data_IF_449305421535
#
_entry.id   IF_449305421535
#
_cell.length_a   1.000
_cell.length_b   1.000
_cell.length_c   1.000
_cell.angle_alpha   90.00
_cell.angle_beta   90.00
_cell.angle_gamma   90.00
#
_symmetry.space_group_name_H-M   'P 1'
#
loop_
_entity.id
_entity.type
_entity.pdbx_description
1 polymer ?
#
# COMPACT_ATOMS: atom_id res chain seq x y z
N UNK A 1 11.10 8.79 -27.49
CA UNK A 1 10.24 8.13 -27.72
C UNK A 1 8.77 8.65 -26.84
N UNK A 2 7.94 9.32 -27.52
CA UNK A 2 6.76 9.58 -26.82
C UNK A 2 5.52 8.16 -26.40
N UNK A 3 5.77 7.86 -25.37
CA UNK A 3 4.83 6.65 -24.55
C UNK A 3 3.15 7.39 -23.95
N UNK A 4 2.66 6.95 -24.94
CA UNK A 4 0.91 7.41 -25.07
C UNK A 4 0.33 6.19 -23.92
N UNK A 5 -0.49 6.43 -23.30
CA UNK A 5 -1.89 5.40 -22.53
C UNK A 5 -2.05 4.25 -23.32
N UNK A 6 -2.77 4.78 -24.73
CA UNK A 6 -2.47 3.39 -25.41
C UNK A 6 -1.61 2.49 -25.93
N UNK A 7 -0.33 3.05 -26.05
CA UNK A 7 0.51 2.07 -26.46
C UNK A 7 1.40 1.18 -24.51
N UNK A 8 0.57 1.69 -23.68
CA UNK A 8 1.03 1.32 -22.04
C UNK A 8 -0.17 0.27 -21.92
N UNK A 9 -1.45 0.38 -22.49
CA UNK A 9 -2.74 -0.83 -22.54
C UNK A 9 -2.29 -2.44 -23.50
N UNK A 10 -1.68 -1.89 -24.61
CA UNK A 10 -1.25 -3.11 -25.48
C UNK A 10 -0.32 -3.96 -24.75
N UNK A 11 0.75 -3.16 -24.34
CA UNK A 11 1.78 -4.15 -23.37
C UNK A 11 1.35 -4.84 -22.20
N UNK A 12 0.09 -4.33 -21.35
CA UNK A 12 -0.37 -4.69 -20.28
C UNK A 12 -1.19 -5.74 -21.10
N UNK A 13 -1.89 -6.08 -21.95
CA UNK A 13 -2.82 -7.23 -22.46
C UNK A 13 -1.77 -8.11 -23.03
N UNK A 14 -0.56 -7.97 -23.48
CA UNK A 14 0.23 -8.81 -24.36
C UNK A 14 0.80 -9.39 -22.64
N UNK A 15 1.53 -9.12 -21.72
CA UNK A 15 1.98 -9.37 -20.88
C UNK A 15 1.07 -10.75 -19.71
N UNK A 16 -0.38 -10.17 -20.06
CA UNK A 16 -1.50 -10.85 -19.10
C UNK A 16 -1.58 -11.69 -20.10
N UNK A 17 -1.55 -11.91 -21.28
CA UNK A 17 -1.79 -13.28 -22.30
C UNK A 17 -0.61 -13.94 -22.29
N UNK A 18 0.24 -13.50 -22.26
CA UNK A 18 1.71 -14.49 -22.22
C UNK A 18 1.79 -14.92 -20.87
N UNK A 19 1.68 -14.89 -19.94
CA UNK A 19 1.04 -15.26 -18.85
C UNK A 19 0.31 -16.17 -18.48
N UNK A 20 -0.87 -15.88 -18.55
CA UNK A 20 -1.97 -16.53 -19.25
C UNK A 20 -1.38 -18.15 -19.93
N UNK A 21 -0.97 -18.26 -20.94
CA UNK A 21 -0.35 -18.69 -21.89
C UNK A 21 0.48 -20.15 -21.25
N UNK A 22 1.51 -19.26 -20.36
CA UNK A 22 2.47 -20.08 -19.34
C UNK A 22 2.14 -21.10 -18.33
N UNK A 23 0.60 -20.53 -17.45
CA UNK A 23 -0.07 -20.89 -16.72
C UNK A 23 -0.40 -22.19 -17.30
N UNK A 24 -0.91 -22.09 -18.25
CA UNK A 24 -1.55 -23.49 -19.12
C UNK A 24 -0.84 -24.31 -19.38
N UNK A 25 0.27 -23.95 -19.74
CA UNK A 25 1.48 -25.11 -19.89
C UNK A 25 2.24 -25.54 -19.02
N UNK A 26 1.37 -25.60 -17.89
CA UNK A 26 2.36 -26.19 -16.69
C UNK A 26 3.93 -25.08 -16.64
N UNK A 27 3.72 -23.94 -16.78
CA UNK A 27 4.85 -23.11 -16.16
C UNK A 27 5.54 -23.47 -14.98
N UNK A 28 7.07 -23.65 -15.13
CA UNK A 28 8.08 -23.91 -14.13
C UNK A 28 8.46 -23.23 -12.68
N UNK A 29 7.49 -21.96 -13.18
CA UNK A 29 7.50 -21.18 -12.04
C UNK A 29 6.35 -20.47 -12.28
N UNK A 30 5.39 -21.17 -11.88
CA UNK A 30 3.52 -20.66 -11.93
C UNK A 30 3.38 -20.05 -10.68
N UNK A 31 3.74 -19.57 -9.82
CA UNK A 31 3.61 -18.44 -8.74
C UNK A 31 4.18 -17.42 -9.40
N UNK A 32 5.08 -17.17 -10.10
CA UNK A 32 5.58 -15.73 -10.67
C UNK A 32 5.09 -15.47 -11.90
N UNK A 33 4.07 -16.50 -12.55
CA UNK A 33 2.74 -16.08 -13.50
C UNK A 33 1.92 -15.42 -12.92
N UNK A 34 1.37 -16.06 -11.57
CA UNK A 34 0.44 -15.51 -10.74
C UNK A 34 0.67 -14.44 -10.42
N UNK A 35 1.70 -13.33 -9.75
CA UNK A 35 2.37 -12.32 -9.31
C UNK A 35 1.89 -11.56 -10.43
N UNK A 36 2.98 -11.68 -11.72
CA UNK A 36 2.17 -11.08 -12.97
C UNK A 36 1.04 -10.75 -13.14
N UNK A 37 -0.18 -11.24 -13.11
CA UNK A 37 -1.31 -11.12 -13.16
C UNK A 37 -1.95 -10.46 -12.15
N UNK A 38 -1.64 -10.41 -11.06
CA UNK A 38 -1.99 -10.10 -10.07
C UNK A 38 -1.47 -8.29 -10.52
N UNK A 39 -0.15 -8.01 -10.60
CA UNK A 39 0.70 -7.12 -11.06
C UNK A 39 -0.17 -6.01 -12.30
N UNK A 40 -0.41 -7.23 -13.10
CA UNK A 40 -1.82 -6.98 -14.73
C UNK A 40 -3.39 -5.75 -14.14
N UNK A 41 -3.43 -7.14 -13.09
CA UNK A 41 -4.60 -6.74 -12.13
C UNK A 41 -4.80 -4.88 -11.53
N UNK A 42 -3.91 -4.85 -11.11
CA UNK A 42 -3.56 -3.52 -10.41
C UNK A 42 -2.96 -2.76 -11.39
N UNK A 43 -2.46 -2.42 -12.22
CA UNK A 43 -2.67 -1.50 -13.40
C UNK A 43 -3.69 -1.10 -13.87
N UNK A 44 -4.73 -1.97 -14.22
CA UNK A 44 -5.66 -2.10 -14.40
C UNK A 44 -6.79 -1.56 -13.54
N UNK A 45 -6.67 -1.51 -11.59
CA UNK A 45 -7.09 -1.56 -10.72
C UNK A 45 -8.20 -2.15 -10.26
N UNK A 46 -7.90 -3.72 -11.07
CA UNK A 46 -9.08 -5.07 -10.57
C UNK A 46 -8.69 -5.30 -9.33
N UNK A 47 -9.09 -4.81 -8.23
CA UNK A 47 -8.69 -4.80 -6.56
C UNK A 47 -8.98 -6.78 -6.90
N UNK A 48 -10.28 -6.95 -7.54
CA UNK A 48 -10.80 -8.33 -6.81
C UNK A 48 -10.12 -9.40 -7.76
N UNK A 49 -9.34 -9.29 -8.95
CA UNK A 49 -8.77 -10.35 -9.74
C UNK A 49 -7.90 -9.88 -9.27
N UNK A 50 -6.88 -8.94 -9.00
CA UNK A 50 -5.52 -8.51 -7.86
C UNK A 50 -5.64 -9.63 -6.61
N UNK A 51 -6.69 -9.72 -5.97
CA UNK A 51 -6.51 -10.28 -4.51
C UNK A 51 -6.50 -11.81 -5.54
N UNK A 52 -7.36 -12.33 -6.14
CA UNK A 52 -7.47 -13.71 -6.72
C UNK A 52 -5.72 -14.32 -6.90
N UNK A 53 -5.74 -13.53 -8.09
CA UNK A 53 -3.89 -13.71 -8.63
C UNK A 53 -2.75 -13.70 -7.67
N UNK A 54 -3.23 -12.75 -6.53
CA UNK A 54 -1.98 -12.50 -5.80
C UNK A 54 -2.15 -13.77 -4.38
N UNK A 55 -3.51 -13.94 -4.29
CA UNK A 55 -3.76 -15.14 -3.21
C UNK A 55 -3.05 -16.54 -4.07
N UNK A 56 -3.26 -17.03 -5.50
CA UNK A 56 -2.76 -17.86 -5.86
C UNK A 56 -1.18 -18.13 -6.45
N UNK A 57 -0.60 -16.79 -6.32
CA UNK A 57 1.35 -16.44 -6.08
C UNK A 57 1.38 -17.08 -4.88
N UNK A 58 0.69 -16.42 -3.24
CA UNK A 58 1.05 -16.59 -1.90
C UNK A 58 0.73 -18.26 -1.64
N UNK A 59 -0.09 -18.91 -2.47
CA UNK A 59 -0.70 -20.27 -1.72
C UNK A 59 0.80 -20.85 -2.87
N UNK A 60 1.13 -21.34 -3.68
CA UNK A 60 2.10 -21.91 -4.46
C UNK A 60 3.54 -21.40 -3.69
N UNK A 61 3.87 -19.90 -3.47
CA UNK A 61 4.85 -19.49 -2.92
C UNK A 61 5.17 -18.81 -1.35
N UNK A 62 4.67 -19.30 -0.56
CA UNK A 62 4.45 -18.42 0.79
C UNK A 62 5.60 -18.10 1.35
N UNK A 63 6.91 -18.84 0.67
CA UNK A 63 8.20 -18.59 1.07
C UNK A 63 9.34 -18.02 0.26
N UNK A 64 8.68 -17.93 -0.80
CA UNK A 64 9.11 -16.49 -1.37
C UNK A 64 9.31 -15.51 -1.36
N UNK A 65 10.06 -14.54 -0.95
CA UNK A 65 10.51 -13.06 -0.42
C UNK A 65 9.93 -12.13 -1.76
N UNK A 66 10.57 -12.35 -2.92
CA UNK A 66 10.02 -11.45 -3.98
C UNK A 66 8.45 -11.83 -4.12
N UNK A 67 7.55 -12.73 -4.11
CA UNK A 67 6.36 -12.79 -4.34
C UNK A 67 6.15 -12.00 -3.24
N UNK A 68 5.88 -12.59 -1.67
CA UNK A 68 5.68 -11.68 -0.60
C UNK A 68 5.72 -10.27 -0.87
N UNK A 69 7.01 -9.71 -1.42
CA UNK A 69 6.99 -8.16 -1.15
C UNK A 69 6.74 -7.72 -1.66
N UNK A 70 6.12 -8.13 -3.35
CA UNK A 70 5.78 -7.46 -4.23
C UNK A 70 4.12 -7.26 -4.10
N UNK A 71 3.70 -8.75 -3.68
CA UNK A 71 1.85 -8.49 -3.49
C UNK A 71 1.64 -7.81 -2.23
N UNK A 72 2.75 -7.43 -0.90
CA UNK A 72 2.50 -6.86 -0.17
C UNK A 72 2.32 -5.46 -0.55
N UNK A 73 3.11 -5.14 -0.84
CA UNK A 73 3.25 -3.62 -1.78
C UNK A 73 2.66 -2.86 -2.66
N UNK A 74 1.87 -4.12 -3.43
CA UNK A 74 0.87 -3.89 -4.77
C UNK A 74 -0.63 -4.44 -3.66
N UNK A 75 -0.90 -4.46 -2.21
CA UNK A 75 -2.08 -4.76 -1.91
C UNK A 75 -2.24 -3.39 -1.05
N UNK A 76 -1.39 -3.07 -0.49
CA UNK A 76 -1.22 -1.71 0.23
C UNK A 76 -1.36 -0.61 -0.53
N UNK A 77 -1.16 -0.32 -2.00
CA UNK A 77 -0.93 0.33 -2.85
C UNK A 77 -2.90 0.44 -3.05
N UNK A 78 -3.41 -0.56 -3.60
CA UNK A 78 -4.85 -0.96 -3.56
C UNK A 78 -6.03 -1.03 -2.36
N UNK A 79 -5.17 -0.12 -1.46
CA UNK A 79 -5.84 -0.16 0.37
C UNK A 79 -6.63 -1.78 0.51
N UNK A 80 -5.88 -2.32 0.03
CA UNK A 80 -6.16 -4.15 0.21
C UNK A 80 -5.64 -4.07 1.37
N UNK A 81 -5.41 -3.79 2.92
CA UNK A 81 -4.44 -3.74 3.81
C UNK A 81 -4.70 -4.52 4.46
N UNK A 82 -5.78 -5.56 4.74
CA UNK A 82 -5.46 -7.17 5.29
C UNK A 82 -4.84 -8.12 4.47
N UNK A 83 -4.78 -8.19 3.08
CA UNK A 83 -3.87 -8.60 2.43
C UNK A 83 -2.57 -8.07 2.69
N UNK A 84 -2.16 -6.98 2.56
CA UNK A 84 -0.66 -6.39 2.57
C UNK A 84 -0.13 -6.55 3.87
N UNK A 85 -1.20 -6.49 5.16
CA UNK A 85 -0.41 -7.07 6.42
C UNK A 85 -0.35 -8.74 6.32
N UNK A 86 -0.92 -9.23 5.84
CA UNK A 86 -0.98 -10.97 5.74
C UNK A 86 0.25 -11.05 4.90
N UNK A 87 0.75 -10.39 3.84
CA UNK A 87 1.73 -10.89 3.21
C UNK A 87 3.29 -10.26 3.66
N UNK A 88 2.98 -8.94 4.41
CA UNK A 88 4.10 -8.51 5.11
C UNK A 88 4.52 -9.01 6.80
N UNK A 89 3.48 -10.02 7.00
CA UNK A 89 3.88 -10.38 8.15
C UNK A 89 4.54 -11.98 7.86
N UNK A 90 4.17 -12.77 6.85
CA UNK A 90 4.86 -13.73 6.77
C UNK A 90 6.01 -13.28 6.28
N UNK A 91 6.54 -12.27 5.28
CA UNK A 91 7.92 -11.75 4.81
C UNK A 91 8.55 -11.68 6.35
N UNK A 92 8.49 -10.90 7.11
CA UNK A 92 9.04 -10.64 8.36
C UNK A 92 8.91 -12.08 9.11
N UNK A 93 8.55 -12.90 8.83
CA UNK A 93 9.12 -14.69 9.77
C UNK A 93 9.84 -15.45 8.87
N UNK A 94 10.24 -14.86 7.73
CA UNK A 94 10.90 -15.79 7.15
C UNK A 94 12.77 -16.18 7.48
N UNK A 95 12.84 -17.23 8.47
CA UNK A 95 14.41 -17.64 8.80
C UNK A 95 15.70 -17.07 8.19
N UNK A 96 15.46 -16.69 6.96
CA UNK A 96 16.80 -16.68 5.98
C UNK A 96 16.93 -14.62 5.15
N UNK A 97 15.60 -14.53 5.60
CA UNK A 97 15.57 -13.15 5.32
C UNK A 97 16.58 -12.21 5.47
N UNK A 98 16.95 -11.10 3.83
CA UNK A 98 18.05 -10.47 4.09
C UNK A 98 17.72 -8.64 4.33
N UNK A 99 18.36 -8.35 4.68
CA UNK A 99 17.88 -6.58 5.12
C UNK A 99 16.62 -6.17 4.14
N UNK A 100 17.04 -5.72 3.18
CA UNK A 100 15.92 -5.80 2.21
C UNK A 100 14.05 -6.18 2.14
N UNK A 101 14.43 -7.76 2.77
CA UNK A 101 13.11 -8.00 2.55
C UNK A 101 12.46 -7.66 3.68
N UNK A 102 12.70 -7.33 5.45
CA UNK A 102 12.58 -6.49 6.60
C UNK A 102 12.37 -5.35 6.27
N UNK A 103 12.85 -4.64 5.49
CA UNK A 103 12.58 -3.08 5.26
C UNK A 103 11.45 -3.12 4.65
N UNK A 104 11.33 -4.33 3.19
CA UNK A 104 10.09 -3.76 2.23
C UNK A 104 8.63 -4.73 3.53
N UNK A 105 8.82 -5.65 4.45
CA UNK A 105 8.09 -5.62 5.22
C UNK A 105 7.15 -4.85 6.13
N UNK A 106 8.39 -3.75 6.88
CA UNK A 106 8.19 -3.09 7.86
C UNK A 106 7.44 -1.44 6.91
N UNK A 107 7.84 -1.33 6.08
CA UNK A 107 7.31 -0.62 4.72
C UNK A 107 5.55 -0.89 4.47
N UNK A 108 5.75 -2.22 4.28
CA UNK A 108 4.27 -2.52 4.05
C UNK A 108 3.16 -2.29 5.46
N UNK A 109 3.85 -2.54 6.72
CA UNK A 109 3.39 -2.33 8.07
C UNK A 109 3.07 -0.90 8.53
N UNK A 110 3.81 -0.35 8.31
CA UNK A 110 3.97 0.91 8.14
C UNK A 110 2.64 2.13 7.70
N UNK A 111 2.78 1.35 6.15
CA UNK A 111 1.63 2.05 5.52
C UNK A 111 0.34 1.31 5.70
N UNK A 112 0.05 0.31 6.30
CA UNK A 112 -0.87 -0.34 7.05
C UNK A 112 -1.22 -0.04 8.64
N UNK A 113 -0.69 1.38 8.87
CA UNK A 113 -0.58 2.05 10.29
C UNK A 113 -0.40 0.99 11.77
N UNK A 114 0.27 0.02 11.42
CA UNK A 114 0.85 -0.82 12.66
C UNK A 114 2.46 -0.57 12.62
N UNK A 115 2.27 0.55 13.18
CA UNK A 115 3.77 1.21 13.41
C UNK A 115 4.53 0.89 14.15
N UNK A 116 3.80 -0.06 15.91
CA UNK A 116 4.46 -0.85 16.33
C UNK A 116 5.06 -2.57 16.01
N UNK A 117 4.40 -2.90 15.07
CA UNK A 117 4.73 -4.34 14.48
C UNK A 117 5.88 -3.67 13.18
N UNK A 118 5.66 -2.37 12.78
CA UNK A 118 6.86 -2.32 11.80
C UNK A 118 8.06 -2.12 12.32
N UNK A 119 8.24 -1.37 13.63
CA UNK A 119 9.13 -1.22 14.71
C UNK A 119 9.89 -2.26 15.23
N UNK A 120 9.15 -3.36 15.52
CA UNK A 120 9.64 -4.29 15.92
C UNK A 120 10.13 -4.87 15.20
N UNK A 121 9.73 -5.34 13.68
CA UNK A 121 10.23 -5.95 12.36
C UNK A 121 11.83 -5.09 12.16
N UNK A 122 11.95 -3.66 12.45
CA UNK A 122 13.47 -3.48 12.44
C UNK A 122 14.48 -3.11 12.70
N UNK A 123 13.58 -3.48 14.21
CA UNK A 123 14.47 -4.12 15.70
C UNK A 123 15.03 -5.32 15.43
N UNK A 124 14.07 -6.39 14.99
CA UNK A 124 14.71 -8.07 15.49
C UNK A 124 15.47 -8.47 14.33
N UNK A 125 15.61 -8.14 13.50
CA UNK A 125 16.69 -7.93 12.39
C UNK A 125 18.39 -7.39 12.18
N UNK A 126 18.42 -6.86 13.85
CA UNK A 126 19.40 -5.92 13.30
C UNK A 126 19.54 -4.89 12.11
N UNK A 127 18.65 -4.52 11.34
CA UNK A 127 18.68 -4.29 9.83
C UNK A 127 18.66 -2.62 9.97
N UNK A 128 18.70 -1.59 11.21
CA UNK A 128 18.55 -0.29 10.92
C UNK A 128 19.96 0.16 10.03
N UNK A 129 20.90 -0.65 9.84
CA UNK A 129 22.07 -0.13 8.98
C UNK A 129 21.72 -0.26 7.47
N UNK A 130 20.54 -1.10 7.24
CA UNK A 130 20.21 -1.02 5.88
C UNK A 130 19.07 0.61 4.90
N UNK A 131 19.08 1.44 6.34
CA UNK A 131 18.47 2.29 5.98
C UNK A 131 19.95 3.57 5.77
N UNK A 132 19.83 4.27 4.71
CA UNK A 132 20.60 5.54 4.31
C UNK A 132 20.51 6.28 5.41
N UNK A 133 22.12 7.04 5.64
CA UNK A 133 21.94 8.00 6.59
C UNK A 133 20.28 9.22 6.56
N UNK A 134 20.06 9.70 5.79
CA UNK A 134 18.81 10.21 4.76
C UNK A 134 17.46 9.82 5.17
N UNK A 135 17.22 8.36 5.28
CA UNK A 135 16.05 7.89 5.68
C UNK A 135 15.90 8.30 7.44
N UNK A 136 14.98 9.02 7.38
CA UNK A 136 14.27 9.36 8.56
C UNK A 136 13.32 8.13 9.14
N UNK A 137 13.23 7.02 8.22
CA UNK A 137 11.96 6.35 8.45
C UNK A 137 11.67 5.59 10.06
N UNK A 138 13.07 5.66 10.73
CA UNK A 138 12.82 4.96 12.15
C UNK A 138 12.35 6.14 12.77
N UNK A 139 12.77 7.55 12.72
CA UNK A 139 12.29 8.63 13.97
C UNK A 139 11.46 8.70 13.55
N UNK A 140 10.43 8.66 12.16
CA UNK A 140 9.53 9.29 11.85
C UNK A 140 8.64 7.95 12.57
N UNK A 141 8.73 6.53 12.89
CA UNK A 141 7.96 6.17 13.58
C UNK A 141 8.07 5.61 14.63
N UNK A 142 9.26 6.34 15.15
CA UNK A 142 9.11 6.38 16.69
C UNK A 142 8.09 7.86 16.79
N UNK A 143 8.51 8.62 16.55
CA UNK A 143 7.44 9.99 17.18
C UNK A 143 6.14 9.48 16.79
N UNK A 144 5.44 8.87 15.58
CA UNK A 144 3.89 8.43 15.70
C UNK A 144 3.67 7.68 16.64
N UNK A 145 4.48 6.65 17.09
CA UNK A 145 3.55 5.59 18.21
C UNK A 145 3.78 6.10 19.17
N UNK A 146 4.98 7.10 20.10
CA UNK A 146 4.70 8.13 20.89
C UNK A 146 3.41 8.87 21.10
N UNK A 147 3.20 9.42 19.54
CA UNK A 147 2.01 10.24 19.41
C UNK A 147 0.70 9.52 19.88
N UNK A 148 0.73 8.19 19.48
CA UNK A 148 -0.63 7.79 19.60
C UNK A 148 -0.81 6.92 20.91
N UNK A 149 0.12 6.35 21.36
CA UNK A 149 0.49 6.18 22.67
C UNK A 149 -0.23 6.41 23.57
N UNK A 150 0.13 8.33 23.38
CA UNK A 150 -0.13 9.24 24.47
C UNK A 150 -1.53 9.65 24.33
N UNK A 151 -2.24 9.44 23.06
CA UNK A 151 -3.59 9.93 23.03
C UNK A 151 -4.76 8.60 23.10
N UNK A 152 -3.60 7.42 23.32
CA UNK A 152 -4.69 5.88 23.78
C UNK A 152 -5.23 5.16 22.61
N UNK A 153 -4.89 5.28 21.29
CA UNK A 153 -5.39 4.94 20.39
C UNK A 153 -4.11 4.16 19.73
N UNK A 154 -5.29 2.50 19.65
CA UNK A 154 -4.97 1.17 19.95
C UNK A 154 -4.05 0.83 18.00
N UNK A 155 -3.44 0.11 17.99
CA UNK A 155 -3.10 -0.13 16.41
C UNK A 155 -4.83 -0.94 15.66
N UNK A 156 -5.35 -1.53 16.34
CA UNK A 156 -6.66 -1.79 16.13
C UNK A 156 -7.30 -0.88 15.28
N UNK A 157 -7.24 -0.09 16.20
CA UNK A 157 -8.40 1.38 15.96
C UNK A 157 -8.30 1.85 14.92
N UNK A 158 -6.82 1.78 14.62
CA UNK A 158 -5.73 3.00 13.59
C UNK A 158 -6.11 2.04 12.29
N UNK A 159 -6.05 0.76 12.24
CA UNK A 159 -6.33 0.02 11.34
C UNK A 159 -7.64 -0.22 10.72
N UNK A 160 -8.91 -0.27 11.66
CA UNK A 160 -10.30 0.14 11.55
C UNK A 160 -10.99 1.56 10.80
N UNK A 161 -10.09 2.60 11.10
CA UNK A 161 -10.25 4.07 10.27
C UNK A 161 -9.69 3.35 8.94
N UNK A 162 -8.54 2.85 8.47
CA UNK A 162 -8.00 3.19 7.34
C UNK A 162 -8.97 2.11 6.75
N UNK A 163 -9.34 1.20 7.61
CA UNK A 163 -9.98 0.19 6.53
C UNK A 163 -11.46 0.38 5.87
N UNK A 164 -12.31 1.42 7.06
CA UNK A 164 -13.87 2.20 6.76
C UNK A 164 -13.45 3.10 5.72
N UNK A 165 -12.61 4.11 5.63
CA UNK A 165 -12.26 5.03 4.54
C UNK A 165 -11.60 4.38 3.59
N UNK A 166 -11.22 3.35 3.19
CA UNK A 166 -10.69 2.57 1.93
C UNK A 166 -12.00 2.15 1.53
N UNK A 167 -13.27 1.37 2.10
CA UNK A 167 -13.90 1.04 1.87
C UNK A 167 -14.92 1.82 1.23
N UNK A 168 -15.43 2.99 1.89
CA UNK A 168 -16.02 4.26 1.70
C UNK A 168 -15.64 4.72 0.34
N UNK A 169 -14.74 4.63 0.07
CA UNK A 169 -13.62 5.14 -1.26
C UNK A 169 -14.65 4.24 -2.20
N UNK A 170 -14.43 2.82 -1.98
CA UNK A 170 -15.13 1.36 -3.18
C UNK A 170 -16.67 1.95 -3.16
N UNK A 171 -17.39 1.95 -1.91
CA UNK A 171 -18.69 2.32 -2.09
C UNK A 171 -19.13 3.53 -2.90
N UNK A 172 -18.61 4.60 -2.92
CA UNK A 172 -18.56 5.48 -3.73
C UNK A 172 -18.38 5.29 -5.44
N UNK A 173 -18.11 3.86 -5.84
CA UNK A 173 -17.85 3.13 -7.19
C UNK A 173 -16.58 3.56 -7.36
N UNK A 174 -14.98 4.01 -6.51
CA UNK A 174 -13.88 4.50 -7.34
C UNK A 174 -13.02 3.65 -6.88
N UNK A 175 -11.88 3.73 -7.84
CA UNK A 175 -11.27 2.41 -7.65
C UNK A 175 -9.49 2.76 -6.84
N UNK A 176 -9.00 2.85 -5.76
CA UNK A 176 -8.44 3.26 -5.07
C UNK A 176 -6.71 2.91 -6.09
N UNK A 177 -5.95 3.58 -6.67
CA UNK A 177 -4.65 3.56 -7.81
C UNK A 177 -3.44 3.64 -6.80
N UNK A 178 -3.35 4.07 -5.36
CA UNK A 178 -2.05 3.94 -4.87
C UNK A 178 -2.57 4.74 -3.61
N UNK A 179 -2.19 4.17 -1.99
CA UNK A 179 -2.00 4.55 -1.10
C UNK A 179 -0.66 5.53 -0.79
N UNK A 180 -0.77 6.22 0.04
CA UNK A 180 0.75 6.91 1.00
C UNK A 180 0.09 7.33 2.72
N UNK A 181 0.84 7.01 3.46
CA UNK A 181 0.85 7.61 4.47
C UNK A 181 1.70 9.04 4.57
N UNK A 182 1.57 10.34 5.12
CA UNK A 182 1.67 11.51 5.03
C UNK A 182 2.01 11.90 6.11
N UNK A 183 3.74 12.03 6.65
CA UNK A 183 3.43 12.69 8.15
C UNK A 183 3.30 14.31 8.14
N UNK A 184 3.15 14.74 9.23
CA UNK A 184 3.03 16.42 9.20
C UNK A 184 4.09 16.81 10.29
N UNK A 185 4.62 17.96 10.43
CA UNK A 185 6.19 17.81 11.58
C UNK A 185 5.32 17.96 13.42
N UNK A 186 3.25 18.42 12.80
CA UNK A 186 2.89 18.20 13.99
C UNK A 186 2.46 16.71 14.69
N UNK A 187 3.56 15.80 14.22
CA UNK A 187 3.41 14.32 14.38
C UNK A 187 2.23 13.86 14.05
N UNK A 188 1.52 14.61 13.32
CA UNK A 188 -0.04 14.15 12.28
C UNK A 188 0.27 13.12 11.60
N UNK A 189 -0.55 12.21 11.02
CA UNK A 189 -0.91 11.33 9.62
C UNK A 189 -2.08 11.74 8.97
N UNK A 190 -1.46 12.00 7.96
CA UNK A 190 -2.77 12.11 6.36
C UNK A 190 -2.56 11.14 5.53
N UNK A 191 -3.71 9.98 5.62
CA UNK A 191 -3.44 9.36 5.10
C UNK A 191 -3.82 9.85 3.57
N UNK A 192 -3.19 9.28 2.34
CA UNK A 192 -3.54 9.79 1.32
C UNK A 192 -4.00 8.60 0.29
N UNK A 193 -5.65 8.76 -0.38
CA UNK A 193 -5.55 7.75 -1.01
C UNK A 193 -6.02 8.43 -2.77
N UNK A 194 -5.49 8.15 -3.46
CA UNK A 194 -5.25 8.76 -5.16
C UNK A 194 -6.23 7.61 -5.62
N UNK A 195 -7.36 8.38 -6.74
CA UNK A 195 -8.44 7.61 -7.61
C UNK A 195 -8.03 8.33 -8.80
N UNK A 196 -8.65 7.99 -9.87
CA UNK A 196 -8.61 8.90 -11.19
C UNK A 196 -9.99 9.25 -11.43
N UNK A 197 -9.79 10.40 -10.42
CA UNK A 197 -11.11 11.61 -10.55
C UNK A 197 -10.54 12.77 -10.57
N UNK A 198 -11.26 13.86 -10.54
CA UNK A 198 -11.29 15.41 -10.17
C UNK A 198 -10.93 15.43 -9.16
N UNK A 199 -10.40 16.69 -8.62
CA UNK A 199 -10.50 17.44 -7.41
C UNK A 199 -11.77 17.61 -6.73
N UNK A 200 -12.93 17.91 -7.96
CA UNK A 200 -14.17 18.26 -6.98
C UNK A 200 -14.98 16.89 -6.20
N UNK A 201 -14.78 15.75 -7.91
CA UNK A 201 -15.07 14.64 -6.97
C UNK A 201 -14.39 13.72 -6.03
N UNK A 202 -12.89 14.07 -5.50
CA UNK A 202 -12.49 14.00 -4.53
C UNK A 202 -12.66 14.12 -3.17
N UNK A 203 -13.09 15.49 -3.11
CA UNK A 203 -13.72 16.20 -2.25
C UNK A 203 -14.95 15.68 -2.21
N UNK A 204 -16.38 14.73 -2.60
CA UNK A 204 -17.39 14.52 -2.68
C UNK A 204 -17.04 13.21 -1.84
N UNK A 205 -15.95 12.77 -2.07
CA UNK A 205 -15.32 11.63 -1.39
C UNK A 205 -14.76 11.98 0.22
N UNK A 206 -14.33 12.59 -0.07
CA UNK A 206 -13.48 13.30 1.50
C UNK A 206 -15.06 13.34 2.40
N UNK A 207 -15.84 13.98 1.96
CA UNK A 207 -17.41 14.08 3.35
C UNK A 207 -17.63 12.67 3.35
N UNK A 208 -18.01 12.13 2.40
CA UNK A 208 -18.65 10.64 2.66
C UNK A 208 -17.23 9.45 3.40
N UNK A 209 -15.98 9.96 3.67
CA UNK A 209 -15.27 9.32 4.64
C UNK A 209 -15.42 10.07 5.58
N UNK A 210 -15.59 11.19 6.01
CA UNK A 210 -15.57 12.13 7.13
C UNK A 210 -16.99 11.37 8.04
N UNK A 211 -18.22 11.41 6.74
CA UNK A 211 -19.33 10.92 7.66
C UNK A 211 -19.35 9.76 7.98
N UNK A 212 -18.86 8.99 7.09
CA UNK A 212 -18.76 7.24 7.42
C UNK A 212 -17.69 7.18 9.10
N UNK A 213 -17.02 7.62 9.28
CA UNK A 213 -15.99 7.68 10.11
C UNK A 213 -16.61 8.27 11.75
N UNK A 214 -17.36 9.17 11.52
CA UNK A 214 -18.00 9.85 12.55
C UNK A 214 -19.31 8.68 12.84
N UNK A 215 -19.95 7.95 12.07
CA UNK A 215 -21.36 7.32 12.17
C UNK A 215 -20.79 6.02 13.04
N UNK A 216 -19.06 5.60 12.51
CA UNK A 216 -19.25 4.36 12.94
C UNK A 216 -18.49 4.22 13.88
N UNK A 217 -17.71 5.59 14.27
CA UNK A 217 -16.59 5.83 15.68
C UNK A 217 -17.09 6.76 16.80
N UNK A 218 -17.10 6.53 17.89
CA UNK A 218 -17.69 8.23 18.86
C UNK A 218 -15.93 8.68 18.40
N UNK A 219 -15.51 8.19 18.26
CA UNK A 219 -14.12 9.35 17.91
C UNK A 219 -13.35 8.65 17.00
N UNK A 220 -12.77 10.14 15.74
CA UNK A 220 -12.05 9.27 14.44
C UNK A 220 -10.51 9.19 14.71
N UNK A 221 -9.96 10.42 15.65
CA UNK A 221 -9.29 10.81 16.22
C UNK A 221 -8.36 11.58 15.51
N UNK A 222 -9.39 12.83 14.27
CA UNK A 222 -9.28 13.55 13.48
C UNK A 222 -7.33 14.72 14.07
N UNK A 223 -7.24 14.76 14.98
CA UNK A 223 -6.15 15.44 15.58
C UNK A 223 -4.91 14.49 15.40
N UNK A 224 -4.51 13.19 15.20
CA UNK A 224 -3.77 12.39 15.32
C UNK A 224 -3.47 11.60 13.69
N UNK A 225 -4.96 11.18 12.94
CA UNK A 225 -4.98 10.82 11.77
C UNK A 225 -6.11 11.53 10.81
N UNK A 226 -6.03 11.72 9.91
CA UNK A 226 -6.73 11.71 8.83
C UNK A 226 -7.03 11.26 7.81
N UNK A 227 -7.70 11.16 7.01
CA UNK A 227 -7.89 10.20 5.90
C UNK A 227 -8.08 11.17 4.44
N UNK A 228 -8.09 10.97 3.23
CA UNK A 228 -8.19 11.92 2.17
C UNK A 228 -8.30 11.36 1.30
N UNK A 229 -9.32 11.72 0.36
CA UNK A 229 -9.15 11.53 -1.18
C UNK A 229 -8.31 12.18 -2.21
N UNK A 230 -7.51 11.94 -2.97
CA UNK A 230 -6.45 13.04 -3.51
C UNK A 230 -7.05 12.38 -5.03
N UNK A 231 -6.86 13.55 -6.29
CA UNK A 231 -6.40 13.60 -7.81
C UNK A 231 -5.70 12.37 -8.30
N UNK A 232 -5.34 11.23 -8.84
CA UNK A 232 -4.39 10.78 -8.83
C UNK A 232 -3.27 11.81 -10.07
N UNK A 233 -3.73 12.74 -10.19
CA UNK A 233 -2.96 13.25 -11.28
C UNK A 233 -1.91 14.48 -10.63
N UNK A 234 -2.35 14.35 -9.26
CA UNK A 234 -1.73 15.20 -8.12
C UNK A 234 -0.49 14.03 -7.77
N UNK A 235 -0.73 13.17 -7.56
CA UNK A 235 0.79 12.36 -6.93
C UNK A 235 2.17 12.74 -7.60
N UNK A 236 2.95 13.16 -6.50
CA UNK A 236 4.20 13.57 -7.03
C UNK A 236 5.10 12.24 -6.78
N UNK A 237 5.49 11.33 -7.32
CA UNK A 237 6.77 10.21 -6.70
C UNK A 237 7.52 11.20 -6.21
N UNK A 238 7.94 10.30 -4.94
CA UNK A 238 9.48 10.91 -4.24
C UNK A 238 10.46 10.83 -4.89
N UNK A 239 11.27 11.82 -4.89
CA UNK A 239 12.70 12.04 -5.75
C UNK A 239 12.01 12.31 -7.13
N UNK A 240 11.48 12.84 -7.60
CA UNK A 240 11.25 13.95 -9.23
C UNK A 240 10.94 15.16 -8.83
N UNK A 241 11.90 16.07 -9.21
CA UNK A 241 12.10 17.48 -9.39
C UNK A 241 11.74 17.76 -10.41
N UNK A 242 10.09 17.91 -10.93
CA UNK A 242 10.59 18.86 -12.45
C UNK A 242 10.93 20.37 -12.10
N UNK A 243 11.96 20.82 -12.65
CA UNK A 243 12.25 22.37 -12.83
C UNK A 243 10.92 23.03 -13.89
N UNK A 244 10.45 23.42 -13.68
CA UNK A 244 9.13 24.21 -14.82
C UNK A 244 10.42 25.58 -15.07
N UNK A 245 10.42 25.58 -16.03
CA UNK A 245 10.89 26.64 -17.20
C UNK A 245 9.63 27.42 -17.23
N UNK A 246 10.37 28.61 -16.78
CA UNK A 246 9.01 29.91 -16.75
C UNK A 246 9.52 30.24 -18.02
#
# INVERSE_FOLDING_TARGET
MTISAQSNEFVVKRIERDAQQSLQRNADEPQMCWLVLAFVAFLRSDRDRFIRCAEAAYALANYDSMVLGNAASLALNLGATDLAVKYARRLAAMKHGHARMFLAAARALYGATLFEEANAVMHSGNIQHALTESDCFLVEMNDLIASFQRSGVDPQTRMALLQLASSTIRASGHAIRRTRPVRFPDHTVRYEFYIDQSASQCANVNVAIAEALTDEFDDAHPELITFVCRPLASFVPRGTSFEIAR
#
